data_IF_090730979557
#
_entry.id   IF_090730979557
#
_cell.length_a   1.000
_cell.length_b   1.000
_cell.length_c   1.000
_cell.angle_alpha   90.00
_cell.angle_beta   90.00
_cell.angle_gamma   90.00
#
_symmetry.space_group_name_H-M   'P 1'
#
loop_
_entity.id
_entity.type
_entity.pdbx_description
1 polymer ?
#
# COMPACT_ATOMS: atom_id res chain seq x y z
N UNK A 1 11.62 -3.27 -6.31
CA UNK A 1 10.45 -2.25 -5.22
C UNK A 1 10.91 -0.97 -5.99
N UNK A 2 10.16 0.03 -7.09
CA UNK A 2 10.46 1.04 -7.48
C UNK A 2 10.79 1.82 -6.06
N UNK A 3 11.31 3.09 -5.71
CA UNK A 3 11.58 4.25 -4.80
C UNK A 3 10.51 4.80 -3.88
N UNK A 4 9.28 5.10 -4.87
CA UNK A 4 8.00 5.17 -4.57
C UNK A 4 7.39 3.89 -3.73
N UNK A 5 6.91 2.88 -3.89
CA UNK A 5 6.15 1.25 -3.80
C UNK A 5 7.43 1.55 -2.00
N UNK A 6 8.54 1.72 -2.03
CA UNK A 6 9.00 1.54 -0.78
C UNK A 6 8.97 2.95 -0.01
N UNK A 7 8.48 3.67 -0.34
CA UNK A 7 8.05 5.20 0.49
C UNK A 7 6.65 5.18 0.83
N UNK A 8 5.90 4.28 0.22
CA UNK A 8 3.81 4.20 0.82
C UNK A 8 3.92 3.30 1.46
N UNK A 9 5.07 1.52 1.73
CA UNK A 9 4.82 0.74 2.35
C UNK A 9 5.48 1.25 3.80
N UNK A 10 6.53 1.78 3.67
CA UNK A 10 7.19 2.54 5.02
C UNK A 10 6.39 3.53 5.78
N UNK A 11 5.52 4.02 4.95
CA UNK A 11 4.57 4.64 6.01
C UNK A 11 3.36 3.90 6.09
N UNK A 12 2.98 3.16 5.22
CA UNK A 12 1.97 2.06 5.90
C UNK A 12 2.53 1.26 7.03
N UNK A 13 3.69 0.80 7.11
CA UNK A 13 4.46 0.47 8.47
C UNK A 13 4.40 0.75 9.85
N UNK A 14 4.79 2.77 9.38
CA UNK A 14 5.38 3.49 10.55
C UNK A 14 3.34 3.87 11.31
N UNK A 15 2.38 3.84 10.26
CA UNK A 15 0.73 4.09 11.03
C UNK A 15 0.56 2.54 11.61
N UNK A 16 0.75 1.27 11.09
CA UNK A 16 0.25 0.14 11.68
C UNK A 16 0.84 0.06 13.32
N UNK A 17 2.46 0.88 13.54
CA UNK A 17 2.79 0.82 14.76
C UNK A 17 2.27 2.19 15.89
N UNK A 18 2.23 3.10 14.98
CA UNK A 18 1.10 3.91 15.85
C UNK A 18 0.08 3.65 16.57
N UNK A 19 -0.78 3.05 15.87
CA UNK A 19 -2.17 2.26 16.19
C UNK A 19 -1.47 1.32 17.06
N UNK A 20 -0.86 0.40 16.70
CA UNK A 20 -0.79 -0.72 17.91
C UNK A 20 0.19 -0.25 18.86
N UNK A 21 1.18 0.58 19.19
CA UNK A 21 1.47 1.54 20.28
C UNK A 21 0.61 2.76 21.11
N UNK A 22 -0.44 2.94 20.17
CA UNK A 22 -1.96 3.79 20.75
C UNK A 22 -2.60 2.48 21.75
N UNK A 23 -3.05 1.69 20.66
CA UNK A 23 -3.60 0.72 21.62
C UNK A 23 -3.14 -0.25 22.42
N UNK A 24 -1.75 -0.15 22.48
CA UNK A 24 -1.18 -0.53 23.92
C UNK A 24 -0.63 0.35 25.16
N UNK A 25 -0.97 1.71 24.57
CA UNK A 25 -0.58 2.67 26.05
C UNK A 25 -1.47 3.18 26.18
N UNK A 26 -2.32 3.62 25.75
CA UNK A 26 -4.23 4.09 26.04
C UNK A 26 -4.84 3.42 26.98
N UNK A 27 -5.09 3.58 28.54
CA UNK A 27 -6.15 2.95 29.18
C UNK A 27 -7.55 3.54 28.58
N UNK A 28 -7.41 4.73 27.24
CA UNK A 28 -8.98 5.23 26.64
C UNK A 28 -8.96 4.27 25.73
N UNK A 29 -10.44 3.85 25.45
CA UNK A 29 -11.22 2.77 24.39
C UNK A 29 -11.79 3.66 23.16
N UNK A 30 -10.75 4.65 22.70
CA UNK A 30 -11.30 5.24 21.49
C UNK A 30 -11.46 4.14 19.98
N UNK A 31 -11.90 3.14 20.18
CA UNK A 31 -11.36 1.96 19.15
C UNK A 31 -12.10 2.63 17.98
N UNK A 32 -13.38 3.80 18.07
CA UNK A 32 -13.57 3.87 16.29
C UNK A 32 -12.72 4.75 15.91
N UNK A 33 -11.78 5.65 16.67
CA UNK A 33 -10.57 6.40 15.65
C UNK A 33 -9.76 5.67 15.16
N UNK A 34 -9.39 4.37 15.90
CA UNK A 34 -8.37 3.13 15.69
C UNK A 34 -8.56 2.47 14.66
N UNK A 35 -9.90 2.28 14.68
CA UNK A 35 -10.78 1.72 13.16
C UNK A 35 -10.74 2.61 11.97
N UNK A 36 -10.60 3.86 12.34
CA UNK A 36 -11.07 4.84 11.11
C UNK A 36 -9.48 4.73 10.69
N UNK A 37 -8.45 4.76 11.45
CA UNK A 37 -7.41 4.95 10.82
C UNK A 37 -7.02 3.79 10.12
N UNK A 38 -6.98 2.55 10.56
CA UNK A 38 -6.88 1.61 9.98
C UNK A 38 -7.61 1.00 8.56
N UNK A 39 -8.95 1.60 8.31
CA UNK A 39 -9.84 1.28 7.47
C UNK A 39 -8.91 2.30 6.25
N UNK A 40 -8.89 3.73 6.89
CA UNK A 40 -7.66 4.71 5.85
C UNK A 40 -6.49 3.90 5.57
N UNK A 41 -5.74 3.49 5.88
CA UNK A 41 -4.10 2.62 5.82
C UNK A 41 -4.94 1.63 4.85
N UNK A 42 -5.87 1.03 4.96
CA UNK A 42 -6.20 -0.27 4.12
C UNK A 42 -6.61 0.14 2.28
N UNK A 43 -6.91 1.40 2.40
CA UNK A 43 -7.21 1.87 1.13
C UNK A 43 -5.71 2.41 0.45
N UNK A 44 -5.34 2.64 1.81
CA UNK A 44 -3.41 3.73 0.79
C UNK A 44 -2.91 2.04 0.29
N UNK A 45 -3.23 1.05 1.09
CA UNK A 45 -2.53 -0.07 0.86
C UNK A 45 -2.94 -1.02 -0.43
N UNK A 46 -4.33 -0.39 -0.96
CA UNK A 46 -5.26 -1.19 -1.88
C UNK A 46 -4.88 -0.27 -2.90
N UNK A 47 -4.58 1.05 -3.05
CA UNK A 47 -4.24 1.59 -4.22
C UNK A 47 -2.98 1.86 -4.29
N UNK A 48 -1.86 1.13 -3.75
CA UNK A 48 -0.35 0.70 -4.14
C UNK A 48 -0.55 -0.73 -4.67
N UNK A 49 -1.49 -1.48 -3.97
CA UNK A 49 -1.74 -2.87 -5.11
C UNK A 49 -2.25 -2.79 -6.52
N UNK A 50 -3.39 -1.95 -6.48
CA UNK A 50 -3.89 -1.35 -7.89
C UNK A 50 -3.01 -1.08 -8.91
N UNK A 51 -2.54 0.27 -8.58
CA UNK A 51 -0.82 0.73 -8.77
C UNK A 51 0.04 -0.91 -9.30
N UNK A 52 0.23 -1.58 -8.56
CA UNK A 52 0.68 -2.81 -9.05
C UNK A 52 0.20 -3.63 -10.24
N UNK A 53 -1.02 -3.98 -10.06
CA UNK A 53 -1.51 -4.72 -10.94
C UNK A 53 -2.13 -4.17 -12.32
N UNK A 54 -2.26 -2.62 -12.61
CA UNK A 54 -2.10 -1.65 -13.96
C UNK A 54 -1.07 -1.92 -14.55
N UNK A 55 -0.28 -2.44 -13.92
CA UNK A 55 1.49 -2.37 -14.33
C UNK A 55 2.16 -3.46 -15.14
N UNK A 56 2.00 -4.90 -14.59
CA UNK A 56 1.95 -5.51 -15.22
C UNK A 56 1.24 -6.25 -16.21
N UNK A 57 -0.19 -5.39 -16.48
CA UNK A 57 -0.96 -5.75 -17.60
C UNK A 57 -0.34 -4.51 -18.94
N UNK A 58 0.49 -3.76 -18.42
CA UNK A 58 1.15 -2.91 -19.43
C UNK A 58 2.31 -3.38 -20.25
N UNK A 59 2.89 -4.02 -19.28
CA UNK A 59 4.60 -4.97 -19.85
C UNK A 59 4.27 -5.75 -20.81
N UNK A 60 3.33 -6.54 -21.04
CA UNK A 60 3.27 -7.32 -21.59
C UNK A 60 2.29 -7.22 -23.78
N UNK A 61 2.56 -5.67 -24.00
CA UNK A 61 2.67 -5.37 -25.14
C UNK A 61 3.65 -5.12 -25.64
N UNK A 62 4.54 -5.40 -25.12
CA UNK A 62 6.02 -5.09 -26.10
C UNK A 62 7.11 -6.47 -26.38
N UNK A 63 5.96 -7.46 -26.86
CA UNK A 63 6.62 -8.79 -27.32
C UNK A 63 5.77 -8.87 -29.10
N UNK A 64 6.29 -8.16 -29.85
CA UNK A 64 5.71 -8.05 -31.41
C UNK A 64 6.20 -7.19 -32.16
N UNK A 65 7.24 -7.26 -32.95
CA UNK A 65 7.81 -6.74 -34.35
C UNK A 65 8.63 -8.07 -35.10
N UNK A 66 8.19 -8.56 -35.68
CA UNK A 66 9.07 -9.83 -36.59
C UNK A 66 9.75 -8.76 -37.20
N UNK A 67 10.92 -9.05 -37.53
CA UNK A 67 11.44 -8.84 -38.55
C UNK A 67 12.56 -9.60 -39.08
N UNK A 68 12.27 -11.01 -39.87
CA UNK A 68 12.84 -11.62 -40.82
C UNK A 68 13.41 -10.17 -41.90
N UNK A 69 14.66 -10.22 -41.94
CA UNK A 69 15.08 -10.62 -43.26
C UNK A 69 16.85 -10.04 -43.22
#
# INVERSE_FOLDING_TARGET
>A
MKNAYRKKLDRAATLIREVFSDLESDESPDYDAYGSRLDDLAGEIEDILLEDEDRDEDEDVRGGRDDDE
#
